data_IF_541955554800
#
_entry.id   IF_541955554800
#
_cell.length_a   1.000
_cell.length_b   1.000
_cell.length_c   1.000
_cell.angle_alpha   90.00
_cell.angle_beta   90.00
_cell.angle_gamma   90.00
#
_symmetry.space_group_name_H-M   'P 1'
#
loop_
_entity.id
_entity.type
_entity.pdbx_description
1 polymer ?
#
# COMPACT_ATOMS: atom_id res chain seq x y z
N UNK A 1 11.19 -13.13 -29.91
CA UNK A 1 11.93 -13.23 -28.55
C UNK A 1 10.99 -14.75 -27.63
N UNK A 2 11.56 -15.02 -27.25
CA UNK A 2 11.20 -16.45 -26.68
C UNK A 2 9.72 -15.88 -25.63
N UNK A 3 8.73 -16.70 -25.97
CA UNK A 3 7.16 -16.36 -25.30
C UNK A 3 7.51 -16.00 -23.35
N UNK A 4 8.36 -16.72 -22.71
CA UNK A 4 8.67 -16.57 -21.35
C UNK A 4 9.58 -14.95 -21.16
N UNK A 5 10.55 -14.76 -22.01
CA UNK A 5 11.20 -13.19 -21.93
C UNK A 5 10.69 -12.55 -21.66
N UNK A 6 9.28 -12.68 -22.89
CA UNK A 6 8.34 -11.43 -23.30
C UNK A 6 7.44 -11.09 -21.79
N UNK A 7 6.80 -12.49 -21.24
CA UNK A 7 6.04 -12.05 -20.19
C UNK A 7 6.85 -11.61 -19.08
N UNK A 8 8.15 -11.76 -18.87
CA UNK A 8 8.72 -11.80 -17.93
C UNK A 8 9.29 -9.47 -17.79
N UNK A 9 9.53 -9.23 -19.39
CA UNK A 9 9.92 -8.15 -19.37
C UNK A 9 8.25 -7.59 -19.11
N UNK A 10 7.16 -7.58 -19.65
CA UNK A 10 5.97 -6.72 -19.60
C UNK A 10 5.86 -6.80 -17.75
N UNK A 11 5.89 -7.63 -17.18
CA UNK A 11 5.86 -8.26 -15.55
C UNK A 11 6.69 -6.92 -15.03
N UNK A 12 8.11 -7.01 -15.06
CA UNK A 12 9.15 -6.01 -14.58
C UNK A 12 8.92 -4.64 -14.75
N UNK A 13 8.21 -4.67 -16.20
CA UNK A 13 7.84 -3.18 -16.67
C UNK A 13 6.65 -2.26 -15.75
N UNK A 14 5.52 -3.42 -15.64
CA UNK A 14 4.62 -3.41 -14.97
C UNK A 14 4.32 -2.26 -13.83
N UNK A 15 5.35 -2.81 -12.62
CA UNK A 15 5.83 -2.21 -11.26
C UNK A 15 5.70 -0.74 -11.45
N UNK A 16 6.94 -0.18 -12.67
CA UNK A 16 7.12 0.90 -12.95
C UNK A 16 5.50 2.01 -12.79
N UNK A 17 4.40 1.40 -12.97
CA UNK A 17 3.08 2.53 -12.84
C UNK A 17 2.94 2.57 -12.22
N UNK A 18 3.46 2.07 -10.72
CA UNK A 18 3.27 2.39 -9.14
C UNK A 18 3.69 3.74 -8.76
N UNK A 19 4.28 4.02 -9.53
CA UNK A 19 4.71 5.83 -9.49
C UNK A 19 3.89 6.67 -9.77
N UNK A 20 2.97 5.94 -10.11
CA UNK A 20 1.77 7.24 -10.54
C UNK A 20 0.27 6.30 -9.65
N UNK A 21 0.16 5.15 -9.89
CA UNK A 21 -0.77 4.84 -9.03
C UNK A 21 -0.71 4.15 -7.70
N UNK A 22 -2.02 4.52 -6.97
CA UNK A 22 -2.09 4.43 -5.80
C UNK A 22 -2.28 2.88 -5.42
N UNK A 23 -1.36 2.19 -4.06
CA UNK A 23 -1.07 1.04 -3.54
C UNK A 23 -2.35 1.05 -2.88
N UNK A 24 -3.04 1.59 -1.99
CA UNK A 24 -4.09 1.41 -0.92
C UNK A 24 -4.95 2.70 -1.06
N UNK A 25 -6.44 2.49 -0.72
CA UNK A 25 -6.71 4.08 -0.28
C UNK A 25 -7.65 3.27 1.10
N UNK A 26 -7.56 4.23 1.98
CA UNK A 26 -8.19 4.82 3.26
C UNK A 26 -9.35 5.87 3.09
N UNK A 27 -10.78 5.27 3.19
CA UNK A 27 -12.19 5.88 3.26
C UNK A 27 -12.38 6.32 4.69
N UNK A 28 -12.49 7.60 5.28
CA UNK A 28 -13.39 7.81 6.32
C UNK A 28 -14.50 8.49 5.89
N UNK A 29 -15.60 7.89 6.67
CA UNK A 29 -16.62 8.55 6.80
C UNK A 29 -17.21 9.01 8.21
N UNK A 30 -17.54 10.07 7.76
CA UNK A 30 -17.54 11.24 9.20
C UNK A 30 -19.09 11.91 9.02
N UNK A 31 -19.77 12.20 10.02
CA UNK A 31 -21.10 12.42 10.23
C UNK A 31 -20.89 14.03 9.91
N UNK A 32 -20.21 14.63 9.88
CA UNK A 32 -19.84 16.07 9.43
C UNK A 32 -19.55 16.10 8.18
N UNK A 33 -19.32 15.71 7.47
CA UNK A 33 -18.47 15.76 5.32
C UNK A 33 -19.66 14.82 5.30
N UNK A 34 -19.92 15.59 4.23
CA UNK A 34 -21.49 15.28 3.68
C UNK A 34 -20.83 14.13 2.69
N UNK A 35 -19.78 13.84 2.05
CA UNK A 35 -18.72 13.17 1.52
C UNK A 35 -17.60 12.27 2.00
N UNK A 36 -17.72 11.14 1.55
CA UNK A 36 -16.43 10.19 2.50
C UNK A 36 -14.76 11.08 1.95
N UNK A 37 -14.14 11.45 3.04
CA UNK A 37 -12.67 11.35 2.76
C UNK A 37 -11.92 10.19 2.82
N UNK A 38 -10.97 10.60 1.63
CA UNK A 38 -10.09 9.66 1.03
C UNK A 38 -8.94 9.97 1.48
N UNK A 39 -7.81 8.74 1.63
CA UNK A 39 -6.41 9.24 1.36
C UNK A 39 -6.38 7.95 0.63
N UNK A 40 -4.95 8.45 -0.34
CA UNK A 40 -4.73 7.29 -1.27
C UNK A 40 -3.04 7.07 -1.07
N UNK A 41 -2.97 6.45 -1.11
CA UNK A 41 -1.33 5.85 -0.50
C UNK A 41 -0.34 5.16 -1.40
N UNK A 42 0.53 6.53 -1.97
CA UNK A 42 1.72 5.81 -3.41
C UNK A 42 2.64 5.54 -2.43
N UNK A 43 3.66 4.93 -3.33
CA UNK A 43 5.10 4.25 -3.02
C UNK A 43 5.84 5.17 -2.40
N UNK A 44 5.50 6.68 -2.90
CA UNK A 44 6.02 7.89 -2.50
C UNK A 44 5.54 8.86 -1.67
N UNK A 45 4.21 8.82 -0.84
CA UNK A 45 3.78 9.32 -0.17
C UNK A 45 2.27 9.51 0.07
N UNK A 46 1.51 9.85 0.28
CA UNK A 46 -0.12 9.82 0.68
C UNK A 46 -0.60 11.45 0.18
N UNK A 47 -1.39 10.88 -0.92
CA UNK A 47 -2.37 12.26 -1.41
C UNK A 47 -3.76 12.07 -1.30
N UNK A 48 -4.42 13.61 -1.61
CA UNK A 48 -6.17 13.50 -1.60
C UNK A 48 -6.31 11.90 -2.67
N UNK A 49 -7.74 11.42 -1.89
CA UNK A 49 -7.67 10.22 -2.49
C UNK A 49 -9.29 10.82 -3.19
N UNK A 50 -10.55 11.29 -2.34
CA UNK A 50 -11.85 10.74 -3.10
C UNK A 50 -11.97 12.50 -3.63
N UNK A 51 -10.99 13.39 -2.63
CA UNK A 51 -11.80 14.58 -2.79
C UNK A 51 -10.32 16.06 -2.63
N UNK A 52 -10.50 16.86 -3.24
CA UNK A 52 -9.53 18.06 -2.95
C UNK A 52 -9.25 18.42 -1.57
N UNK A 53 -8.19 18.70 -0.53
CA UNK A 53 -7.93 18.82 0.27
C UNK A 53 -8.38 17.85 1.35
N UNK A 54 -8.64 16.47 1.17
CA UNK A 54 -9.18 15.63 2.02
C UNK A 54 -8.27 15.18 3.11
N UNK A 55 -6.65 14.92 2.64
CA UNK A 55 -5.71 15.04 3.26
C UNK A 55 -5.30 16.34 4.92
N UNK A 56 -5.88 17.40 4.13
CA UNK A 56 -5.97 18.23 5.08
C UNK A 56 -7.31 18.73 6.09
N UNK A 57 -8.04 17.80 5.51
CA UNK A 57 -9.68 17.47 6.47
C UNK A 57 -8.98 16.86 7.15
N UNK A 58 -8.48 15.27 6.59
CA UNK A 58 -8.27 14.14 8.06
C UNK A 58 -7.57 14.79 9.09
N UNK A 59 -6.26 15.47 8.82
CA UNK A 59 -4.98 16.58 9.50
C UNK A 59 -6.34 16.92 10.47
N UNK A 60 -6.90 17.84 10.24
CA UNK A 60 -7.97 18.61 10.75
C UNK A 60 -9.29 17.49 12.30
N UNK A 61 -9.79 16.51 11.17
CA UNK A 61 -10.13 15.93 11.66
C UNK A 61 -9.25 14.85 13.36
N UNK A 62 -7.95 14.69 12.63
CA UNK A 62 -6.95 13.78 13.56
C UNK A 62 -6.47 14.71 14.94
N UNK A 63 -6.22 16.61 14.50
CA UNK A 63 -5.82 16.99 15.80
C UNK A 63 -7.34 17.20 16.75
N UNK A 64 -8.26 17.41 16.51
CA UNK A 64 -9.49 17.03 17.43
C UNK A 64 -9.64 15.45 18.60
N UNK A 65 -9.52 14.52 17.45
CA UNK A 65 -9.48 13.14 18.62
C UNK A 65 -8.12 13.04 18.88
N UNK A 66 -6.77 13.96 18.86
CA UNK A 66 -5.51 13.53 19.47
C UNK A 66 -4.57 12.34 18.77
N UNK A 67 -5.15 12.41 17.23
CA UNK A 67 -4.22 11.59 16.17
C UNK A 67 -3.46 12.69 15.77
N UNK A 68 -1.85 11.59 15.41
CA UNK A 68 -0.89 12.64 14.65
C UNK A 68 -1.90 12.83 13.36
N UNK A 69 -1.03 14.04 12.65
CA UNK A 69 -1.03 14.76 11.64
C UNK A 69 -0.01 13.60 10.58
N UNK A 70 -0.86 13.62 9.26
CA UNK A 70 -0.56 12.31 8.48
C UNK A 70 1.09 13.03 7.90
N UNK A 71 2.01 11.85 7.90
CA UNK A 71 3.18 11.98 7.88
C UNK A 71 3.41 12.86 6.38
N UNK A 72 4.33 13.62 6.07
CA UNK A 72 4.47 14.27 4.89
C UNK A 72 5.59 13.59 4.28
N UNK A 73 6.74 12.82 5.02
CA UNK A 73 7.73 12.20 4.65
C UNK A 73 8.07 10.96 5.78
N UNK A 74 8.03 10.05 5.06
CA UNK A 74 8.42 8.59 5.88
C UNK A 74 9.52 8.08 5.12
N UNK A 75 10.62 7.69 5.93
CA UNK A 75 11.52 6.51 5.51
C UNK A 75 11.13 5.72 4.30
N UNK A 76 9.96 4.98 5.12
CA UNK A 76 9.47 4.10 3.90
C UNK A 76 9.11 4.61 2.68
N UNK A 77 8.34 6.00 2.14
CA UNK A 77 8.47 6.67 1.12
C UNK A 77 9.54 7.07 0.43
N UNK A 78 10.92 6.97 0.84
CA UNK A 78 11.92 6.60 -0.20
C UNK A 78 12.62 5.55 -0.44
N UNK A 79 12.02 4.45 0.48
CA UNK A 79 12.54 3.04 0.26
C UNK A 79 12.14 2.82 -0.74
N UNK A 80 10.43 2.66 -0.94
CA UNK A 80 9.71 2.11 -1.45
C UNK A 80 9.87 2.46 -2.91
N UNK A 81 10.34 3.63 -3.45
CA UNK A 81 10.52 3.97 -4.69
C UNK A 81 12.11 3.66 -5.71
N UNK A 82 13.02 3.46 -4.97
CA UNK A 82 14.05 2.64 -4.83
C UNK A 82 13.87 1.22 -4.56
N UNK A 83 13.37 0.34 -4.36
CA UNK A 83 12.61 -0.77 -4.42
C UNK A 83 12.16 -1.31 -5.76
N UNK A 84 11.14 -0.93 -6.43
CA UNK A 84 10.39 -0.53 -7.01
C UNK A 84 11.53 -0.68 -8.69
N UNK A 85 12.53 0.42 -8.84
CA UNK A 85 13.45 0.59 -9.73
C UNK A 85 14.52 -0.45 -9.79
N UNK A 86 14.87 -0.74 -8.18
CA UNK A 86 16.06 -2.16 -8.46
C UNK A 86 15.05 -3.32 -8.62
N UNK A 87 14.04 -3.62 -8.35
CA UNK A 87 12.78 -4.89 -8.96
C UNK A 87 12.55 -4.87 -10.04
N UNK A 88 12.14 -3.92 -10.75
CA UNK A 88 12.05 -3.65 -12.27
C UNK A 88 13.67 -4.03 -13.27
N UNK A 89 14.76 -3.26 -12.43
CA UNK A 89 16.19 -3.49 -13.64
C UNK A 89 16.39 -4.90 -13.30
N UNK A 90 16.09 -5.28 -12.38
CA UNK A 90 16.66 -7.29 -11.80
C UNK A 90 15.33 -8.30 -12.85
N UNK A 91 14.37 -7.22 -12.86
CA UNK A 91 13.25 -7.95 -13.53
C UNK A 91 14.08 -7.82 -15.28
N UNK A 92 14.02 -6.99 -15.80
CA UNK A 92 14.86 -7.15 -16.89
C UNK A 92 16.30 -7.63 -17.26
N UNK A 93 16.83 -7.75 -16.25
CA UNK A 93 18.40 -8.32 -16.36
C UNK A 93 18.28 -10.40 -16.56
N UNK A 94 16.87 -10.46 -15.68
CA UNK A 94 16.37 -11.75 -15.90
C UNK A 94 15.65 -12.43 -16.86
N UNK A 95 14.75 -11.67 -17.25
CA UNK A 95 14.30 -11.55 -18.93
C UNK A 95 15.40 -11.82 -19.47
N UNK A 96 16.39 -11.12 -20.06
CA UNK A 96 17.54 -10.98 -21.01
C UNK A 96 18.29 -12.39 -21.06
N UNK A 97 18.70 -12.65 -19.68
CA UNK A 97 19.24 -14.02 -19.54
C UNK A 97 18.32 -15.17 -19.77
N UNK A 98 17.40 -15.26 -19.51
CA UNK A 98 16.29 -16.00 -20.14
C UNK A 98 16.39 -17.50 -18.89
N UNK A 99 17.26 -17.24 -17.72
CA UNK A 99 17.07 -18.39 -16.86
C UNK A 99 15.74 -18.47 -15.81
N UNK A 100 15.15 -20.11 -15.92
CA UNK A 100 13.92 -20.11 -15.18
C UNK A 100 14.28 -19.74 -13.86
N UNK A 101 15.23 -19.69 -13.46
CA UNK A 101 15.35 -20.18 -11.88
C UNK A 101 15.42 -18.86 -11.52
N UNK A 102 16.01 -17.37 -12.42
CA UNK A 102 15.84 -16.01 -11.83
C UNK A 102 14.90 -15.53 -12.00
N UNK A 103 13.84 -16.07 -12.72
CA UNK A 103 12.27 -15.46 -12.99
C UNK A 103 11.17 -16.24 -11.21
N UNK A 104 11.80 -17.35 -11.10
CA UNK A 104 11.22 -17.81 -9.74
C UNK A 104 12.06 -16.86 -8.96
N UNK A 105 13.28 -16.57 -8.42
CA UNK A 105 13.76 -15.80 -7.49
C UNK A 105 13.05 -14.41 -7.01
N UNK A 106 12.92 -13.99 -8.41
CA UNK A 106 12.05 -12.25 -8.64
C UNK A 106 10.71 -12.68 -8.19
N UNK A 107 9.97 -13.79 -8.69
CA UNK A 107 8.60 -13.64 -7.62
C UNK A 107 8.60 -14.09 -6.34
N UNK A 108 9.66 -15.17 -5.70
CA UNK A 108 9.92 -15.00 -4.42
C UNK A 108 10.02 -13.65 -3.55
N UNK A 109 11.20 -12.93 -4.22
CA UNK A 109 11.80 -11.60 -3.29
C UNK A 109 10.61 -10.31 -3.52
N UNK A 110 9.76 -10.67 -4.54
CA UNK A 110 8.60 -9.64 -4.64
C UNK A 110 7.94 -10.26 -3.70
N UNK A 111 6.89 -11.17 -3.07
CA UNK A 111 6.40 -11.72 -2.11
C UNK A 111 6.88 -11.29 -0.93
N UNK A 112 8.60 -11.60 -0.65
CA UNK A 112 8.88 -11.24 0.96
C UNK A 112 8.78 -9.62 1.14
N UNK A 113 9.18 -8.93 -0.23
CA UNK A 113 9.07 -7.62 -0.03
C UNK A 113 7.48 -6.70 0.09
N UNK A 114 6.55 -7.48 -0.76
CA UNK A 114 5.31 -7.35 -0.46
C UNK A 114 4.45 -7.51 0.75
N UNK A 115 5.18 -8.70 1.50
CA UNK A 115 4.83 -9.38 2.97
C UNK A 115 5.23 -8.11 4.06
N UNK A 116 6.41 -7.95 3.81
CA UNK A 116 7.03 -6.81 4.63
C UNK A 116 6.22 -5.78 4.35
N UNK A 117 5.95 -5.36 3.28
CA UNK A 117 5.43 -3.77 3.13
C UNK A 117 3.85 -3.78 3.92
N UNK A 118 3.41 -4.85 3.69
CA UNK A 118 1.82 -4.96 4.41
C UNK A 118 1.93 -5.43 5.99
N UNK A 119 3.48 -5.64 6.58
CA UNK A 119 3.68 -5.85 7.61
C UNK A 119 3.92 -4.58 8.56
N UNK A 120 5.00 -3.24 7.71
CA UNK A 120 5.22 -2.34 8.06
C UNK A 120 3.64 -1.47 8.13
N UNK A 121 3.12 -1.83 7.26
CA UNK A 121 1.10 -0.92 7.47
C UNK A 121 1.05 -1.19 8.25
N UNK A 122 1.20 -2.30 8.77
CA UNK A 122 0.51 -2.82 9.94
C UNK A 122 0.72 -1.79 11.28
N UNK A 123 1.99 -2.14 11.42
CA UNK A 123 3.04 -1.29 12.47
C UNK A 123 2.68 0.16 12.43
N UNK A 124 2.62 0.68 10.86
CA UNK A 124 2.34 2.18 10.92
C UNK A 124 0.95 2.77 11.55
N UNK A 125 -0.19 1.72 11.25
CA UNK A 125 -1.54 1.78 11.44
C UNK A 125 -2.04 1.69 13.08
N UNK A 126 -0.86 0.79 13.74
CA UNK A 126 -0.94 0.58 14.97
C UNK A 126 -0.67 1.45 15.37
N UNK A 127 0.83 2.25 15.54
CA UNK A 127 1.01 3.91 16.23
C UNK A 127 0.17 4.68 15.57
N UNK A 128 -0.37 4.58 14.72
CA UNK A 128 -1.26 5.96 14.45
C UNK A 128 -2.78 5.86 14.74
N UNK A 129 -3.10 4.60 15.24
CA UNK A 129 -3.99 4.19 15.85
C UNK A 129 -4.00 4.58 17.63
N UNK A 130 -3.15 4.18 18.29
CA UNK A 130 -2.96 3.97 19.40
C UNK A 130 -1.96 4.98 20.30
N UNK A 131 -1.48 6.05 19.54
CA UNK A 131 -0.15 7.13 19.75
C UNK A 131 -1.13 8.41 20.00
N UNK A 132 -1.93 8.25 20.67
CA UNK A 132 -3.35 9.56 20.78
C UNK A 132 -2.69 10.63 21.95
N UNK A 133 -2.93 11.72 21.96
CA UNK A 133 -2.27 13.29 22.87
C UNK A 133 -3.58 12.81 24.04
N UNK A 134 -2.91 12.61 25.34
CA UNK A 134 -3.94 12.66 26.07
C UNK A 134 -4.44 13.67 26.64
N UNK A 135 -4.34 14.61 25.98
CA UNK A 135 -4.82 16.19 25.87
C UNK A 135 -5.99 16.53 24.59
N UNK A 136 -6.20 15.98 23.89
CA UNK A 136 -6.98 16.31 23.15
C UNK A 136 -8.81 16.54 23.14
N UNK A 137 -9.17 17.15 22.74
CA UNK A 137 -10.53 17.87 22.91
C UNK A 137 -11.84 16.63 22.77
N UNK A 138 -11.54 15.94 22.04
CA UNK A 138 -12.33 15.13 22.23
C UNK A 138 -11.55 13.33 22.22
N UNK A 139 -11.90 12.68 23.64
CA UNK A 139 -11.66 11.44 23.87
C UNK A 139 -12.84 10.55 23.83
N UNK A 140 -12.78 9.72 23.40
CA UNK A 140 -13.50 8.47 23.36
C UNK A 140 -12.94 7.71 24.12
N UNK A 141 -14.31 6.83 25.29
CA UNK A 141 -14.12 5.94 26.35
C UNK A 141 -14.45 4.93 26.07
N UNK A 142 -14.10 3.74 25.92
CA UNK A 142 -14.85 2.69 25.98
C UNK A 142 -15.72 2.24 27.09
N UNK A 143 -16.62 0.96 27.46
CA UNK A 143 -17.75 0.66 28.29
C UNK A 143 -17.35 0.56 29.21
N UNK A 144 -15.71 1.25 29.75
CA UNK A 144 -14.69 0.34 31.05
C UNK A 144 -14.11 1.79 31.34
N UNK A 145 -14.25 2.82 30.73
CA UNK A 145 -13.71 4.26 30.71
C UNK A 145 -11.79 4.83 30.45
N UNK A 146 -11.54 3.59 29.30
CA UNK A 146 -10.28 3.71 28.76
C UNK A 146 -10.61 3.76 27.56
N UNK A 147 -9.60 4.88 27.09
CA UNK A 147 -9.17 5.60 25.99
C UNK A 147 -9.07 4.49 24.71
N UNK A 148 -10.41 5.17 23.92
CA UNK A 148 -10.38 3.81 22.40
C UNK A 148 -9.46 3.99 21.53
N UNK A 149 -9.03 3.33 20.63
CA UNK A 149 -7.77 3.37 19.85
C UNK A 149 -8.94 3.63 18.24
N UNK A 150 -7.76 4.49 17.47
CA UNK A 150 -8.66 4.73 16.43
C UNK A 150 -8.08 3.95 15.28
N UNK A 151 -7.33 2.93 15.20
CA UNK A 151 -6.53 2.33 14.17
C UNK A 151 -7.54 1.72 13.03
N UNK A 152 -7.10 2.00 12.11
CA UNK A 152 -7.84 1.83 10.67
C UNK A 152 -7.48 0.27 10.81
N UNK A 153 -8.71 -0.28 10.21
CA UNK A 153 -8.58 -2.08 9.43
C UNK A 153 -7.40 -1.79 8.26
N UNK A 154 -6.18 -3.17 8.42
CA UNK A 154 -5.58 -2.92 7.17
C UNK A 154 -6.25 -3.78 5.96
N UNK A 155 -7.11 -4.33 6.23
CA UNK A 155 -7.89 -4.56 4.79
C UNK A 155 -9.38 -4.56 5.42
N UNK A 156 -10.40 -4.04 4.97
CA UNK A 156 -11.46 -4.54 5.46
C UNK A 156 -12.37 -2.75 5.59
N UNK A 157 -13.56 -3.20 6.23
CA UNK A 157 -13.84 -1.75 7.27
C UNK A 157 -14.03 -2.02 8.39
N UNK A 158 -14.42 -0.87 9.10
CA UNK A 158 -14.76 -0.64 10.44
C UNK A 158 -14.89 0.38 10.96
N UNK A 159 -16.15 0.25 11.68
CA UNK A 159 -16.87 1.40 12.58
C UNK A 159 -16.21 1.21 13.90
N UNK A 160 -15.73 3.18 14.21
CA UNK A 160 -15.20 3.36 14.95
C UNK A 160 -16.01 4.33 15.70
N UNK A 161 -17.10 4.09 16.23
CA UNK A 161 -18.09 4.77 17.05
C UNK A 161 -19.05 5.42 15.60
N UNK A 162 -18.79 6.69 15.30
CA UNK A 162 -19.47 7.57 14.91
C UNK A 162 -19.00 7.35 13.41
N UNK A 163 -17.83 7.45 12.95
CA UNK A 163 -16.75 6.72 12.22
C UNK A 163 -17.18 5.52 11.07
N UNK A 164 -16.98 5.66 10.14
CA UNK A 164 -16.55 4.25 9.29
C UNK A 164 -15.70 4.10 8.43
N UNK A 165 -14.58 3.08 8.92
CA UNK A 165 -13.29 3.47 8.25
C UNK A 165 -13.49 1.91 7.21
N UNK A 166 -12.95 2.73 5.66
CA UNK A 166 -12.70 1.67 4.65
C UNK A 166 -11.13 1.53 4.35
N UNK A 167 -10.44 0.46 4.39
CA UNK A 167 -9.37 0.30 3.93
C UNK A 167 -8.96 -0.86 2.67
N UNK A 168 -8.83 -0.82 1.61
CA UNK A 168 -8.68 -1.19 0.50
C UNK A 168 -7.52 -1.18 -0.23
N UNK A 169 -7.29 -2.60 -1.24
CA UNK A 169 -5.83 -2.29 -2.53
C UNK A 169 -6.88 -1.34 -3.18
N UNK A 170 -6.10 -0.48 -4.05
CA UNK A 170 -6.45 0.50 -4.95
C UNK A 170 -5.96 0.11 -6.26
N UNK A 171 -5.53 0.53 -7.42
CA UNK A 171 -5.40 0.04 -8.61
C UNK A 171 -3.40 -0.24 -9.14
N UNK A 172 -2.73 0.51 -7.91
CA UNK A 172 -1.27 -0.08 -7.94
C UNK A 172 -1.63 -1.33 -7.05
N UNK A 173 -1.80 -2.12 -6.61
CA UNK A 173 -2.03 -3.38 -5.70
C UNK A 173 -2.42 -4.45 -6.90
N UNK A 174 -3.57 -3.94 -7.71
CA UNK A 174 -3.79 -5.08 -8.54
C UNK A 174 -2.94 -5.42 -9.77
N UNK A 175 -2.12 -4.04 -10.31
CA UNK A 175 -1.15 -3.91 -10.95
C UNK A 175 -0.04 -4.92 -10.68
N UNK A 176 0.64 -4.76 -9.41
CA UNK A 176 1.53 -5.39 -8.69
C UNK A 176 1.27 -7.07 -8.65
N UNK A 177 0.44 -7.11 -8.54
CA UNK A 177 -0.30 -8.56 -8.62
C UNK A 177 -0.64 -9.03 -9.92
N UNK A 178 -0.55 -8.80 -10.86
CA UNK A 178 -0.88 -8.81 -12.19
C UNK A 178 0.13 -8.84 -12.63
N UNK A 179 1.80 -8.42 -12.74
CA UNK A 179 2.73 -8.15 -12.79
C UNK A 179 3.35 -9.44 -12.47
N UNK A 180 3.17 -10.12 -10.77
CA UNK A 180 3.88 -11.23 -10.62
C UNK A 180 3.34 -12.30 -11.17
N UNK A 181 1.84 -11.88 -11.68
CA UNK A 181 1.39 -12.99 -12.62
C UNK A 181 1.72 -13.47 -14.01
N UNK A 182 1.97 -12.39 -14.11
CA UNK A 182 3.26 -12.29 -15.51
C UNK A 182 4.43 -13.36 -15.52
N UNK A 183 4.93 -12.61 -13.93
CA UNK A 183 6.47 -13.12 -13.76
C UNK A 183 6.50 -14.79 -13.76
N UNK A 184 5.52 -14.89 -13.02
CA UNK A 184 5.06 -16.51 -12.75
C UNK A 184 4.91 -17.53 -14.00
N UNK A 185 4.07 -17.10 -14.54
CA UNK A 185 3.65 -17.62 -15.92
C UNK A 185 5.03 -17.54 -16.70
N UNK A 186 6.30 -16.84 -16.94
CA UNK A 186 7.25 -16.59 -17.26
C UNK A 186 8.13 -17.73 -16.58
N UNK A 187 7.97 -18.02 -15.97
CA UNK A 187 8.89 -19.58 -15.02
C UNK A 187 8.16 -20.56 -15.77
N UNK A 188 6.81 -20.64 -15.55
CA UNK A 188 6.06 -21.84 -16.16
C UNK A 188 6.37 -22.37 -17.85
N UNK A 189 6.36 -20.93 -18.94
CA UNK A 189 6.71 -20.97 -20.06
C UNK A 189 8.30 -21.20 -20.51
N UNK A 190 9.61 -20.99 -19.50
CA UNK A 190 10.96 -20.94 -19.77
C UNK A 190 10.92 -22.46 -19.30
N UNK A 191 10.18 -22.97 -18.54
CA UNK A 191 10.36 -24.75 -18.11
C UNK A 191 10.38 -25.24 -19.60
N UNK A 192 9.00 -25.26 -20.08
CA UNK A 192 8.39 -26.11 -21.39
C UNK A 192 9.02 -25.29 -22.73
N UNK A 193 10.20 -24.43 -22.48
CA UNK A 193 11.03 -24.09 -23.73
C UNK A 193 12.68 -24.58 -23.65
N UNK A 194 12.48 -25.18 -22.75
CA UNK A 194 14.13 -26.02 -22.14
C UNK A 194 13.80 -27.85 -22.77
N UNK A 195 12.63 -28.03 -22.33
CA UNK A 195 12.38 -29.51 -23.21
C UNK A 195 12.36 -29.16 -24.69
#
# INVERSE_FOLDING_TARGET
MKRSKLLMYIGSALILSLFILPLWNITLEAPQYPEPLGLDIHINGLQDGNNPNDVKNIDLLNHYIGMKNLPKDMLEFDIFPIVIIVMSLLGFIAALTGKRKLFLTWVILMIILGTAGIYDFYIWLYDYGHNLDPNAILKFLDENGNPMAYQPPVIGTKKLLNFTVHSYPASGAFVLALSMIFAFWAYIKAGKEKE
#
